data_IF_101096263703
#
_entry.id   IF_101096263703
#
_cell.length_a   1.000
_cell.length_b   1.000
_cell.length_c   1.000
_cell.angle_alpha   90.00
_cell.angle_beta   90.00
_cell.angle_gamma   90.00
#
_symmetry.space_group_name_H-M   'P 1'
#
loop_
_entity.id
_entity.type
_entity.pdbx_description
1 polymer ?
#
# COMPACT_ATOMS: atom_id res chain seq x y z
N UNK A 1 10.55 19.43 5.52
CA UNK A 1 9.43 18.96 6.39
C UNK A 1 10.51 17.58 7.07
N UNK A 2 10.43 17.15 8.45
CA UNK A 2 10.46 15.99 8.85
C UNK A 2 10.87 14.70 8.24
N UNK A 3 11.60 13.79 8.48
CA UNK A 3 11.91 12.77 7.63
C UNK A 3 10.90 11.94 9.11
N UNK A 4 9.73 11.05 7.84
CA UNK A 4 9.08 10.32 8.68
C UNK A 4 9.63 8.68 8.92
N UNK A 5 9.72 8.17 10.48
CA UNK A 5 10.27 7.05 10.66
C UNK A 5 9.09 6.48 11.59
N UNK A 6 9.06 5.46 11.94
CA UNK A 6 8.45 4.59 12.70
C UNK A 6 7.97 5.23 14.11
N UNK A 7 9.08 6.03 14.59
CA UNK A 7 8.55 6.90 16.26
C UNK A 7 7.99 8.14 15.78
N UNK A 8 7.66 8.76 14.51
CA UNK A 8 7.10 10.27 14.96
C UNK A 8 6.02 10.40 13.71
N UNK A 9 5.58 9.03 12.67
CA UNK A 9 4.30 9.07 11.88
C UNK A 9 3.18 9.54 13.00
N UNK A 10 2.98 9.13 13.42
CA UNK A 10 1.76 9.79 14.01
C UNK A 10 1.66 11.05 14.59
N UNK A 11 2.68 11.78 14.71
CA UNK A 11 2.73 12.85 14.79
C UNK A 11 2.52 14.14 13.57
N UNK A 12 2.32 13.49 11.96
CA UNK A 12 2.63 13.83 10.75
C UNK A 12 1.24 14.59 10.65
N UNK A 13 1.10 16.10 9.96
CA UNK A 13 0.03 16.85 9.85
C UNK A 13 -0.62 15.83 9.00
N UNK A 14 0.01 15.29 7.99
CA UNK A 14 -1.63 14.48 6.94
C UNK A 14 -1.87 13.19 7.45
N UNK A 15 -1.24 12.83 9.10
CA UNK A 15 -1.68 11.74 9.71
C UNK A 15 -3.17 11.38 10.33
N UNK A 16 -3.92 12.57 10.77
CA UNK A 16 -4.89 12.56 11.27
C UNK A 16 -6.42 12.57 9.72
N UNK A 17 -5.94 13.08 8.66
CA UNK A 17 -6.42 12.63 7.95
C UNK A 17 -6.85 11.28 6.53
N UNK A 18 -5.62 10.85 7.17
CA UNK A 18 -4.95 9.44 6.58
C UNK A 18 -5.93 8.32 7.43
N UNK A 19 -5.75 8.65 8.80
CA UNK A 19 -6.68 7.43 9.53
C UNK A 19 -7.88 8.17 9.58
N UNK A 20 -8.67 8.91 9.36
CA UNK A 20 -9.97 9.09 8.80
C UNK A 20 -10.15 8.25 7.52
N UNK A 21 -9.50 8.75 6.58
CA UNK A 21 -10.06 7.84 5.24
C UNK A 21 -9.78 6.19 5.55
N UNK A 22 -8.76 5.68 6.22
CA UNK A 22 -8.58 4.27 6.68
C UNK A 22 -9.31 3.72 7.04
N UNK A 23 -10.22 4.66 8.46
CA UNK A 23 -11.28 4.11 8.67
C UNK A 23 -12.32 3.85 7.73
N UNK A 24 -12.94 4.88 7.24
CA UNK A 24 -13.82 5.03 6.44
C UNK A 24 -14.17 4.27 5.38
N UNK A 25 -12.30 3.52 4.83
CA UNK A 25 -12.62 2.80 3.51
C UNK A 25 -12.46 1.14 4.41
N UNK A 26 -12.52 0.99 5.59
CA UNK A 26 -12.06 0.02 6.33
C UNK A 26 -13.64 -0.59 7.10
N UNK A 27 -14.42 0.83 7.20
CA UNK A 27 -15.90 -0.12 7.34
C UNK A 27 -16.91 -0.03 6.48
N UNK A 28 -16.38 0.61 5.43
CA UNK A 28 -17.37 0.19 3.96
C UNK A 28 -16.83 -0.96 3.11
N UNK A 29 -15.38 -1.59 3.13
CA UNK A 29 -15.03 -2.25 3.06
C UNK A 29 -13.63 -3.35 3.45
N UNK A 30 -13.75 -4.54 3.45
CA UNK A 30 -12.24 -5.10 4.56
C UNK A 30 -10.93 -4.37 3.69
N UNK A 31 -10.94 -3.57 3.23
CA UNK A 31 -9.61 -3.08 2.64
C UNK A 31 -9.65 -1.93 2.64
N UNK A 32 -8.35 -1.29 2.63
CA UNK A 32 -8.21 0.20 2.30
C UNK A 32 -7.07 0.05 1.26
N UNK A 33 -6.63 0.88 -0.24
CA UNK A 33 -5.85 1.04 -0.59
C UNK A 33 -5.19 2.62 -1.06
N UNK A 34 -4.14 2.81 -1.57
CA UNK A 34 -3.86 4.05 -1.72
C UNK A 34 -4.92 4.98 -2.45
N UNK A 35 -5.44 4.40 -3.47
CA UNK A 35 -6.60 4.86 -4.07
C UNK A 35 -7.63 5.73 -3.33
N UNK A 36 -7.57 4.97 -2.78
CA UNK A 36 -9.24 5.17 -1.59
C UNK A 36 -8.64 6.37 -0.80
N UNK A 37 -7.44 5.99 -0.14
CA UNK A 37 -6.77 7.04 0.82
C UNK A 37 -7.05 8.50 0.10
N UNK A 38 -6.44 8.37 -1.14
CA UNK A 38 -6.18 9.54 -1.80
C UNK A 38 -8.02 10.51 -2.18
N UNK A 39 -8.55 9.12 -2.51
CA UNK A 39 -10.28 9.85 -2.65
C UNK A 39 -10.44 10.52 -1.11
N UNK A 40 -10.47 9.57 -0.21
CA UNK A 40 -10.57 10.16 1.37
C UNK A 40 -10.36 11.47 2.02
N UNK A 41 -9.70 11.55 1.39
CA UNK A 41 -8.36 12.49 1.61
C UNK A 41 -9.03 13.84 0.92
N UNK A 42 -9.47 13.86 -0.36
CA UNK A 42 -9.85 14.75 -1.65
C UNK A 42 -8.96 15.21 -2.54
N UNK A 43 -7.98 14.21 -2.32
CA UNK A 43 -6.73 14.31 -3.39
C UNK A 43 -6.43 14.16 -4.96
N UNK A 44 -7.68 13.00 -4.86
CA UNK A 44 -8.46 12.31 -6.20
C UNK A 44 -9.81 11.73 -6.31
N UNK A 45 -10.04 12.44 -7.11
CA UNK A 45 -11.62 12.22 -8.13
C UNK A 45 -11.86 11.23 -8.32
N UNK A 46 -13.18 10.60 -7.77
CA UNK A 46 -13.95 8.83 -8.80
C UNK A 46 -13.48 9.05 -10.26
N UNK A 47 -13.92 10.06 -10.50
CA UNK A 47 -14.03 10.28 -12.28
C UNK A 47 -12.21 10.49 -12.65
N UNK A 48 -11.54 10.71 -12.11
CA UNK A 48 -9.81 10.47 -12.52
C UNK A 48 -9.94 9.02 -12.56
N UNK A 49 -9.88 8.44 -11.08
CA UNK A 49 -9.88 6.71 -11.24
C UNK A 49 -10.13 5.97 -12.51
N UNK A 50 -11.52 6.88 -12.56
CA UNK A 50 -12.47 5.76 -13.86
C UNK A 50 -11.69 6.00 -15.53
N UNK A 51 -11.25 7.36 -15.37
CA UNK A 51 -10.36 7.59 -16.78
C UNK A 51 -9.09 6.95 -16.64
N UNK A 52 -8.73 7.33 -15.59
CA UNK A 52 -7.12 6.80 -15.69
C UNK A 52 -7.43 4.77 -16.02
N UNK A 53 -8.76 4.08 -15.45
CA UNK A 53 -8.43 2.72 -15.39
C UNK A 53 -9.08 2.83 -16.83
N UNK A 54 -10.08 3.22 -17.91
CA UNK A 54 -9.96 3.37 -18.80
C UNK A 54 -9.05 3.73 -20.19
N UNK A 55 -7.53 4.09 -19.43
CA UNK A 55 -6.26 4.46 -19.86
C UNK A 55 -6.60 5.48 -20.60
N UNK A 56 -7.43 6.90 -20.63
CA UNK A 56 -7.57 7.86 -21.15
C UNK A 56 -6.45 8.60 -20.01
N UNK A 57 -5.97 8.40 -18.99
CA UNK A 57 -5.03 8.60 -18.28
C UNK A 57 -3.58 7.72 -18.48
N UNK A 58 -2.99 8.59 -18.58
CA UNK A 58 -1.59 7.01 -18.64
C UNK A 58 -0.78 6.72 -18.00
N UNK A 59 -0.81 7.66 -16.33
CA UNK A 59 -0.42 6.83 -15.52
C UNK A 59 -1.67 7.70 -13.81
N UNK A 60 -1.82 7.05 -12.96
CA UNK A 60 -2.54 7.89 -11.67
C UNK A 60 -2.18 9.05 -11.39
N UNK A 61 -0.65 8.92 -10.94
CA UNK A 61 -0.51 10.22 -10.65
C UNK A 61 -0.36 11.81 -10.82
N UNK A 62 -0.83 11.85 -12.31
CA UNK A 62 -1.13 12.71 -13.25
C UNK A 62 -1.74 13.48 -12.66
N UNK A 63 -3.46 12.78 -12.35
CA UNK A 63 -4.36 13.26 -11.53
C UNK A 63 -4.28 13.67 -10.34
N UNK A 64 -3.75 12.89 -9.74
CA UNK A 64 -3.35 13.09 -8.16
C UNK A 64 -3.53 14.86 -7.94
N UNK A 65 -3.90 15.51 -6.60
CA UNK A 65 -4.00 16.76 -6.56
C UNK A 65 -3.11 17.45 -5.99
N UNK A 66 -2.06 16.83 -5.83
CA UNK A 66 -0.75 17.35 -4.91
C UNK A 66 0.71 17.04 -5.45
N UNK A 67 1.74 17.48 -5.05
CA UNK A 67 2.89 17.04 -5.35
C UNK A 67 3.19 15.83 -5.01
N UNK A 68 4.37 15.59 -5.92
CA UNK A 68 5.22 13.59 -5.44
C UNK A 68 5.55 13.86 -3.88
N UNK A 69 6.09 14.89 -3.50
CA UNK A 69 6.59 14.79 -1.89
C UNK A 69 5.09 14.04 -1.22
N UNK A 70 3.95 15.10 -1.63
CA UNK A 70 3.02 14.73 -0.32
C UNK A 70 2.51 13.62 -0.77
N UNK A 71 2.33 12.72 -1.80
CA UNK A 71 1.58 11.52 -2.33
C UNK A 71 3.09 10.80 -1.41
N UNK A 72 4.29 10.63 -1.56
CA UNK A 72 5.14 9.75 -1.21
C UNK A 72 4.92 10.01 0.54
N UNK A 73 4.69 11.09 0.98
CA UNK A 73 4.73 10.86 2.49
C UNK A 73 3.60 10.50 2.74
N UNK A 74 2.60 10.26 2.01
CA UNK A 74 0.88 9.83 2.37
C UNK A 74 1.32 8.22 2.64
N UNK A 75 1.43 7.88 1.82
CA UNK A 75 1.49 6.22 1.41
C UNK A 75 2.78 5.86 2.04
N UNK A 76 3.78 6.27 2.77
CA UNK A 76 4.70 5.53 3.53
C UNK A 76 4.12 5.74 4.85
N UNK A 77 2.89 7.03 5.50
CA UNK A 77 2.52 6.74 6.61
C UNK A 77 1.21 5.71 6.32
N UNK A 78 0.55 5.84 5.54
CA UNK A 78 -0.62 4.52 5.58
C UNK A 78 0.17 3.13 5.64
N UNK A 79 1.14 2.90 5.05
CA UNK A 79 2.12 1.62 5.19
C UNK A 79 2.19 1.38 7.31
N UNK A 80 2.65 2.44 7.41
CA UNK A 80 2.77 2.36 8.82
C UNK A 80 1.75 2.25 9.66
N UNK A 81 0.52 2.87 9.25
CA UNK A 81 -0.81 3.00 9.96
C UNK A 81 -0.92 1.23 9.58
N UNK A 82 -1.16 0.63 8.41
CA UNK A 82 -1.42 0.05 8.25
C UNK A 82 -1.03 -1.68 9.18
N UNK A 83 0.34 -1.64 8.96
CA UNK A 83 1.11 -2.01 9.86
C UNK A 83 0.73 -2.34 11.14
N UNK A 84 0.54 -0.98 12.20
CA UNK A 84 0.21 -0.97 13.42
C UNK A 84 -1.53 -2.26 13.51
N UNK A 85 -2.20 -1.44 12.55
CA UNK A 85 -3.96 -1.90 12.35
C UNK A 85 -3.94 -3.75 12.42
N UNK A 86 -2.34 -3.96 11.89
CA UNK A 86 -2.01 -5.89 11.51
C UNK A 86 -2.59 -6.33 10.08
N UNK A 87 -2.97 -5.19 8.96
CA UNK A 87 -3.60 -5.29 8.17
C UNK A 87 -2.73 -6.39 7.07
N UNK A 88 -3.12 -7.32 6.45
CA UNK A 88 -2.00 -7.94 5.62
C UNK A 88 -1.84 -7.13 4.24
N UNK A 89 -0.87 -7.06 3.50
CA UNK A 89 -0.68 -6.33 2.36
C UNK A 89 -0.68 -7.69 1.54
N UNK A 90 -1.33 -7.13 0.56
CA UNK A 90 -1.96 -7.35 -0.89
C UNK A 90 -1.60 -6.83 -1.86
N UNK A 91 -0.42 -7.25 -2.91
CA UNK A 91 -0.59 -6.55 -4.03
C UNK A 91 -1.60 -6.34 -5.50
N UNK A 92 -2.22 -5.62 -5.86
CA UNK A 92 -3.48 -5.50 -6.49
C UNK A 92 -2.78 -4.87 -8.05
N UNK A 93 -2.59 -5.82 -9.26
CA UNK A 93 -2.38 -5.48 -10.39
C UNK A 93 -3.55 -5.11 -11.24
N UNK A 94 -4.03 -3.71 -11.78
CA UNK A 94 -4.48 -3.14 -12.29
C UNK A 94 -4.64 -3.05 -13.99
N UNK A 95 -5.16 -3.39 -14.81
CA UNK A 95 -5.12 -3.80 -15.55
C UNK A 95 -6.32 -3.15 -17.09
N UNK A 96 -6.00 -2.88 -17.69
CA UNK A 96 -7.14 -2.38 -18.90
C UNK A 96 -7.29 -3.31 -19.76
N UNK A 97 -8.08 -3.59 -20.54
CA UNK A 97 -8.73 -4.64 -21.77
C UNK A 97 -8.71 -3.54 -23.00
N UNK A 98 -7.83 -4.14 -23.75
CA UNK A 98 -7.75 -3.73 -24.87
C UNK A 98 -7.54 -4.76 -26.29
N UNK A 99 -8.46 -4.76 -27.35
CA UNK A 99 -8.72 -5.28 -28.03
C UNK A 99 -8.46 -7.20 -27.50
N UNK A 100 -9.27 -7.29 -26.48
CA UNK A 100 -9.14 -8.55 -25.84
C UNK A 100 -7.70 -8.49 -25.34
N UNK A 101 -6.59 -8.32 -25.06
CA UNK A 101 -5.31 -7.87 -24.29
C UNK A 101 -5.29 -7.53 -22.90
N UNK A 102 -5.30 -8.04 -21.89
CA UNK A 102 -4.69 -7.46 -20.55
C UNK A 102 -3.44 -6.95 -20.50
N UNK A 103 -3.63 -4.76 -20.34
CA UNK A 103 -2.19 -3.97 -20.73
C UNK A 103 -2.34 -3.89 -19.12
N UNK A 104 -1.09 -4.02 -18.39
CA UNK A 104 -1.52 -3.28 -16.75
C UNK A 104 -1.59 -1.54 -17.48
N UNK A 105 -1.94 -0.85 -15.77
CA UNK A 105 -2.15 0.51 -15.61
C UNK A 105 -1.14 1.16 -15.00
N UNK A 106 -0.30 2.19 -15.33
CA UNK A 106 1.13 2.73 -14.42
C UNK A 106 0.31 3.43 -13.63
N UNK A 107 1.15 3.66 -12.42
CA UNK A 107 0.37 4.42 -11.42
C UNK A 107 1.65 5.58 -11.24
N UNK A 108 2.74 5.94 -11.65
CA UNK A 108 3.44 6.61 -11.66
C UNK A 108 4.26 7.39 -13.06
N UNK A 109 4.82 8.36 -12.84
CA UNK A 109 5.58 9.03 -14.31
C UNK A 109 6.72 7.95 -14.74
N UNK A 110 7.53 7.85 -13.79
CA UNK A 110 8.30 6.70 -14.10
C UNK A 110 8.14 5.53 -14.26
N UNK A 111 7.42 4.75 -13.44
CA UNK A 111 7.20 3.43 -13.37
C UNK A 111 7.84 2.67 -13.13
N UNK A 112 8.43 3.15 -12.01
CA UNK A 112 10.27 2.11 -11.10
C UNK A 112 9.03 1.71 -10.19
N UNK A 113 9.31 -0.30 -10.16
CA UNK A 113 9.14 -0.86 -9.19
C UNK A 113 8.54 -0.62 -7.94
N UNK A 114 9.77 0.13 -7.27
CA UNK A 114 8.90 0.75 -5.86
C UNK A 114 7.71 1.52 -5.41
N UNK A 115 7.44 2.76 -7.00
CA UNK A 115 6.63 3.35 -6.59
C UNK A 115 5.20 2.57 -7.15
N UNK A 116 5.43 1.78 -8.02
CA UNK A 116 4.07 1.31 -8.81
C UNK A 116 3.88 0.08 -7.61
N UNK A 117 5.09 -0.63 -6.84
CA UNK A 117 4.82 -1.43 -5.44
C UNK A 117 3.41 -0.26 -4.32
N UNK A 118 4.26 0.61 -4.16
CA UNK A 118 3.76 1.44 -3.10
C UNK A 118 2.39 1.59 -3.62
N UNK A 119 1.69 2.16 -4.72
CA UNK A 119 0.76 2.69 -4.90
C UNK A 119 -0.50 0.88 -5.11
N UNK A 120 0.11 0.03 -5.90
CA UNK A 120 -0.68 -1.00 -5.84
C UNK A 120 -1.24 -1.90 -4.79
N UNK A 121 -0.07 -1.92 -3.54
CA UNK A 121 -0.41 -2.24 -2.48
C UNK A 121 -1.58 -2.12 -1.95
N UNK A 122 -2.49 -2.56 -1.54
CA UNK A 122 -3.39 -2.90 -0.37
C UNK A 122 -3.63 -3.86 0.70
N UNK A 123 -4.13 -3.13 1.84
CA UNK A 123 -3.70 -3.81 2.85
C UNK A 123 -5.34 -4.39 3.56
N UNK A 124 -5.93 -5.50 3.53
CA UNK A 124 -6.78 -6.27 4.06
C UNK A 124 -6.98 -7.28 5.21
N UNK A 125 -8.01 -6.74 5.75
CA UNK A 125 -8.31 -7.35 7.25
C UNK A 125 -8.80 -8.40 7.21
N UNK A 126 -7.45 -9.21 7.66
CA UNK A 126 -7.31 -10.71 8.02
C UNK A 126 -8.81 -11.31 9.11
N UNK A 127 -9.55 -11.87 8.32
CA UNK A 127 -10.87 -12.79 9.43
C UNK A 127 -10.16 -13.68 10.16
N UNK A 128 -10.81 -13.58 11.31
CA UNK A 128 -9.84 -14.94 12.42
C UNK A 128 -9.25 -15.98 12.08
N UNK A 129 -9.47 -16.95 11.00
CA UNK A 129 -8.38 -17.59 10.44
C UNK A 129 -7.90 -17.47 10.26
N UNK A 130 -7.42 -16.35 8.87
CA UNK A 130 -6.23 -15.24 8.00
C UNK A 130 -5.15 -15.35 9.25
N UNK A 131 -5.61 -14.81 9.87
CA UNK A 131 -4.61 -13.84 11.46
C UNK A 131 -4.18 -15.28 11.86
N UNK A 132 -4.43 -15.80 12.09
CA UNK A 132 -4.11 -17.24 12.86
C UNK A 132 -3.00 -17.78 12.00
N UNK A 133 -3.40 -18.09 10.54
CA UNK A 133 -2.26 -18.39 9.65
C UNK A 133 -0.94 -17.68 9.06
N UNK A 134 -1.55 -16.53 9.43
CA UNK A 134 -0.73 -15.31 9.51
C UNK A 134 0.75 -15.31 10.78
N UNK A 135 0.28 -15.27 11.88
CA UNK A 135 1.09 -15.41 12.79
C UNK A 135 1.44 -17.16 13.07
N UNK A 136 1.02 -18.23 12.51
CA UNK A 136 1.71 -19.27 12.47
C UNK A 136 2.91 -19.17 10.76
N UNK A 137 2.78 -18.51 10.24
CA UNK A 137 3.66 -18.30 9.01
C UNK A 137 5.09 -17.08 10.04
N UNK A 138 4.47 -16.60 10.89
CA UNK A 138 5.79 -15.36 11.38
C UNK A 138 5.72 -16.63 12.07
N UNK A 139 5.77 -17.20 13.30
CA UNK A 139 6.64 -18.17 13.64
C UNK A 139 7.43 -19.08 13.28
N UNK A 140 6.98 -19.85 12.05
CA UNK A 140 7.86 -20.84 11.16
C UNK A 140 8.93 -20.29 10.50
N UNK A 141 8.51 -18.83 10.07
CA UNK A 141 10.02 -18.32 9.78
C UNK A 141 10.85 -17.41 10.95
N UNK A 142 10.73 -17.60 12.05
CA UNK A 142 11.43 -17.13 13.04
C UNK A 142 12.12 -18.51 13.63
N UNK A 143 11.57 -20.01 13.73
CA UNK A 143 12.18 -20.97 14.05
C UNK A 143 13.34 -20.99 12.98
N UNK A 144 12.77 -20.98 11.66
CA UNK A 144 13.94 -21.31 10.87
C UNK A 144 14.85 -20.26 10.58
N UNK A 145 14.62 -18.98 11.14
CA UNK A 145 15.69 -18.11 11.46
C UNK A 145 17.02 -18.15 12.72
N UNK A 146 16.04 -18.84 13.83
CA UNK A 146 17.02 -19.31 14.95
C UNK A 146 17.72 -20.64 14.65
N UNK A 147 17.21 -21.60 13.47
CA UNK A 147 17.68 -22.75 13.54
C UNK A 147 18.71 -22.42 12.34
N UNK A 148 19.04 -21.46 11.18
CA UNK A 148 19.97 -20.82 10.85
C UNK A 148 20.82 -20.23 11.00
N UNK A 149 20.40 -19.46 12.27
CA UNK A 149 21.67 -19.08 13.24
C UNK A 149 22.82 -19.85 13.95
N UNK A 150 21.80 -21.06 14.15
CA UNK A 150 22.94 -22.04 15.03
C UNK A 150 23.88 -23.23 14.00
N UNK A 151 23.46 -23.26 12.48
CA UNK A 151 23.93 -23.67 11.62
C UNK A 151 25.02 -22.66 10.80
N UNK A 152 24.95 -21.44 11.34
CA UNK A 152 25.97 -20.58 10.93
C UNK A 152 25.86 -19.82 9.16
N UNK A 153 24.65 -20.02 8.69
CA UNK A 153 24.36 -19.83 7.50
C UNK A 153 23.62 -18.74 7.79
N UNK A 154 24.25 -17.42 6.73
CA UNK A 154 23.73 -16.76 6.46
C UNK A 154 22.59 -15.78 6.01
N UNK A 155 21.36 -15.76 6.71
CA UNK A 155 20.20 -15.56 6.23
C UNK A 155 20.62 -14.26 5.42
N UNK A 156 20.49 -14.55 3.85
CA UNK A 156 20.28 -13.23 3.12
C UNK A 156 18.46 -13.30 2.98
N UNK A 157 17.77 -12.02 3.75
CA UNK A 157 16.67 -11.21 3.91
C UNK A 157 16.65 -10.85 2.31
N UNK A 158 15.07 -11.13 1.80
CA UNK A 158 14.78 -10.01 0.40
C UNK A 158 14.25 -8.89 1.33
N UNK A 159 15.22 -7.48 0.87
CA UNK A 159 14.77 -6.30 1.09
C UNK A 159 13.52 -6.01 0.50
N UNK A 160 12.76 -5.78 1.68
CA UNK A 160 11.27 -5.37 1.62
C UNK A 160 10.95 -3.70 2.05
#
# INVERSE_FOLDING_TARGET
MKQITLANYTTDTYYPKIVKAVDAALQSENFVSPIKVFIGMGLLGQRDVDEWRRGRVPYLEKVIKCNLAKANRILRILRMHAHDLKLKPSVTVYKRKIRGRKIPLQFSKSGERNFEEAYSRHFVKLGKAGAEKALDRVRDFSIVKEAAKELGIRSDAPQV
#
